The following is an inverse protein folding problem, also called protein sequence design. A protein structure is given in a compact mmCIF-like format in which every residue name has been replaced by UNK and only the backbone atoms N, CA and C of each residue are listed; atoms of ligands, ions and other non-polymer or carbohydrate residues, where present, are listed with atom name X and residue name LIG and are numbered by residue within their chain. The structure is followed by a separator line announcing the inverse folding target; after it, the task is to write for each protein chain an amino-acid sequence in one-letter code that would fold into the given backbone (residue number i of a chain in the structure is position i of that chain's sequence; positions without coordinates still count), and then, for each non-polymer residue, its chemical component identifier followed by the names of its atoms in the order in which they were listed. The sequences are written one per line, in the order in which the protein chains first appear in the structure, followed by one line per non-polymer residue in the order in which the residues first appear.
data_IF_289481647677
#
_entry.id   IF_289481647677
#
_cell.length_a   1.000
_cell.length_b   1.000
_cell.length_c   1.000
_cell.angle_alpha   90.00
_cell.angle_beta   90.00
_cell.angle_gamma   90.00
#
_symmetry.space_group_name_H-M   'P 1'
#
loop_
_entity.id
_entity.type
_entity.pdbx_description
1 polymer ?
#
# COMPACT_ATOMS: atom_id res chain seq x y z
N UNK A 1 -5.02 10.60 11.41
CA UNK A 1 -4.72 9.72 11.18
C UNK A 1 -4.49 9.81 9.44
N UNK A 2 -4.37 9.15 8.84
CA UNK A 2 -4.20 8.60 7.57
C UNK A 2 -3.99 7.19 7.05
N UNK A 3 -4.38 6.31 6.56
CA UNK A 3 -4.08 5.25 5.98
C UNK A 3 -3.84 5.12 4.66
N UNK A 4 -3.54 4.23 3.72
CA UNK A 4 -3.13 3.96 2.85
C UNK A 4 -3.68 2.82 2.47
N UNK A 5 -4.29 2.50 1.05
CA UNK A 5 -4.51 1.59 0.59
C UNK A 5 -3.46 1.25 -1.22
N UNK A 6 -2.74 0.05 -1.00
CA UNK A 6 -1.49 -0.50 -2.29
C UNK A 6 -2.65 -1.56 -3.12
N UNK A 7 -2.38 -0.84 -3.97
CA UNK A 7 -3.34 -1.71 -5.36
C UNK A 7 -2.19 -2.16 -6.13
N UNK A 8 -1.71 -3.81 -6.27
CA UNK A 8 -0.65 -4.30 -7.05
C UNK A 8 -1.28 -5.09 -8.16
N UNK A 9 -1.46 -4.95 -9.27
CA UNK A 9 -2.04 -5.62 -10.48
C UNK A 9 -0.94 -6.36 -10.99
N UNK A 10 -1.07 -7.47 -11.30
CA UNK A 10 0.02 -8.10 -12.51
C UNK A 10 -1.12 -8.91 -13.56
N UNK A 11 -0.34 -8.47 -14.32
CA UNK A 11 -1.21 -9.19 -15.89
C UNK A 11 -0.53 -10.32 -15.91
N UNK A 12 -1.84 -11.46 -16.30
CA UNK A 12 -1.89 -12.65 -16.53
C UNK A 12 -1.48 -13.30 -17.60
N UNK A 13 -0.73 -12.37 -18.33
CA UNK A 13 -0.49 -12.81 -19.98
C UNK A 13 1.16 -12.25 -20.45
N UNK A 14 1.71 -11.31 -19.35
CA UNK A 14 2.84 -10.63 -20.12
C UNK A 14 3.68 -10.49 -18.74
N UNK A 15 3.13 -11.39 -17.40
CA UNK A 15 3.65 -10.65 -16.05
C UNK A 15 4.05 -9.48 -15.76
N UNK A 16 3.50 -8.71 -16.26
CA UNK A 16 3.72 -7.19 -16.24
C UNK A 16 3.13 -6.61 -15.00
N UNK A 17 4.04 -6.04 -13.97
CA UNK A 17 3.30 -5.39 -12.50
C UNK A 17 2.79 -3.63 -12.55
N UNK A 18 1.91 -3.67 -11.76
CA UNK A 18 1.55 -2.45 -11.83
C UNK A 18 1.52 -2.01 -10.56
N UNK A 19 1.48 -1.16 -9.35
CA UNK A 19 1.42 -0.57 -8.53
C UNK A 19 0.98 0.87 -7.96
N UNK A 20 -0.08 0.97 -7.83
CA UNK A 20 -0.89 2.26 -7.51
C UNK A 20 -1.15 2.60 -5.61
N UNK A 21 -0.95 3.51 -4.92
CA UNK A 21 -0.94 3.97 -3.93
C UNK A 21 -1.70 5.09 -3.68
N UNK A 22 -2.95 4.98 -2.56
CA UNK A 22 -3.62 6.11 -2.51
C UNK A 22 -3.73 6.43 -1.18
N UNK A 23 -3.82 7.43 -0.66
CA UNK A 23 -4.44 7.57 0.71
C UNK A 23 -5.57 7.79 0.96
N UNK A 24 -6.56 7.39 2.10
CA UNK A 24 -7.48 7.11 2.46
C UNK A 24 -7.96 7.54 3.99
N UNK A 25 -8.88 7.99 4.12
CA UNK A 25 -9.57 7.81 5.20
C UNK A 25 -9.36 6.50 6.28
N UNK A 26 -8.91 6.07 7.51
CA UNK A 26 -9.06 4.98 8.38
C UNK A 26 -9.95 4.09 8.28
N UNK A 27 -9.88 3.45 7.86
CA UNK A 27 -11.38 1.80 8.38
C UNK A 27 -10.88 1.41 9.35
N UNK A 28 -11.83 1.25 10.59
CA UNK A 28 -11.18 0.44 11.66
C UNK A 28 -11.89 -0.82 11.81
N UNK A 29 -12.91 -0.92 11.36
CA UNK A 29 -13.44 -2.69 11.22
C UNK A 29 -13.14 -3.25 9.64
N UNK A 30 -12.79 -4.74 9.82
CA UNK A 30 -12.53 -5.55 8.63
C UNK A 30 -13.37 -5.20 7.57
N UNK A 31 -14.91 -4.89 7.60
CA UNK A 31 -15.74 -5.00 6.75
C UNK A 31 -15.90 -3.16 6.19
N UNK A 32 -15.71 -2.11 6.89
CA UNK A 32 -15.12 -0.85 5.96
C UNK A 32 -13.77 -1.08 5.28
N UNK A 33 -12.91 -1.91 6.07
CA UNK A 33 -11.72 -2.00 4.90
C UNK A 33 -11.98 -3.05 3.50
N UNK A 34 -12.75 -3.81 3.89
CA UNK A 34 -12.99 -4.95 2.56
C UNK A 34 -13.87 -3.78 1.29
N UNK A 35 -15.23 -2.80 2.19
CA UNK A 35 -15.57 -2.08 1.21
C UNK A 35 -15.02 -1.02 0.46
N UNK A 36 -13.93 -0.10 0.98
CA UNK A 36 -13.42 0.85 0.56
C UNK A 36 -12.60 0.02 -0.38
N UNK A 37 -11.31 -1.36 -0.11
CA UNK A 37 -10.63 -2.20 -0.90
C UNK A 37 -11.54 -2.25 -2.57
N UNK A 38 -12.74 -2.61 -2.10
CA UNK A 38 -13.10 -2.67 -3.38
C UNK A 38 -14.29 -2.07 -4.14
N UNK A 39 -13.81 -0.96 -3.27
CA UNK A 39 -14.94 0.22 -4.07
C UNK A 39 -13.67 1.05 -4.75
N UNK A 40 -12.37 1.07 -4.15
CA UNK A 40 -10.63 1.20 -5.30
C UNK A 40 -10.61 0.74 -6.21
N UNK A 41 -10.91 -0.74 -5.72
CA UNK A 41 -10.12 -2.10 -6.93
C UNK A 41 -11.52 -1.60 -8.11
N UNK A 42 -12.32 -1.52 -7.71
CA UNK A 42 -13.72 -1.30 -8.53
C UNK A 42 -13.34 -0.14 -9.57
N UNK A 43 -12.77 1.17 -9.46
CA UNK A 43 -12.61 2.58 -9.88
C UNK A 43 -11.64 2.68 -10.91
N UNK A 44 -10.09 1.48 -10.29
CA UNK A 44 -8.89 1.48 -10.98
C UNK A 44 -9.21 -0.10 -12.21
N UNK A 45 -10.14 -1.42 -11.91
CA UNK A 45 -9.92 -2.92 -12.82
C UNK A 45 -11.79 -2.86 -12.79
N UNK A 46 -12.33 -2.01 -13.30
CA UNK A 46 -13.77 -2.32 -13.24
C UNK A 46 -14.21 -3.56 -13.48
N UNK A 47 -15.07 -4.24 -13.01
CA UNK A 47 -15.60 -5.63 -12.71
C UNK A 47 -14.09 -7.25 -12.82
N UNK A 48 -13.44 -6.69 -11.74
CA UNK A 48 -12.74 -6.97 -11.01
C UNK A 48 -13.48 -7.79 -9.86
N UNK A 49 -13.29 -9.21 -9.98
CA UNK A 49 -14.24 -9.84 -8.43
C UNK A 49 -13.42 -9.86 -7.70
N UNK A 50 -14.16 -10.08 -6.41
CA UNK A 50 -13.45 -10.32 -4.99
C UNK A 50 -13.32 -11.59 -4.80
N UNK A 51 -12.21 -12.27 -4.50
CA UNK A 51 -12.08 -13.89 -4.09
C UNK A 51 -11.59 -14.25 -2.69
N UNK A 52 -10.82 -12.83 -2.23
CA UNK A 52 -10.52 -13.76 -0.75
C UNK A 52 -10.34 -12.64 0.15
N UNK A 53 -10.49 -12.49 1.44
CA UNK A 53 -10.23 -10.70 2.04
C UNK A 53 -9.66 -11.34 3.27
N UNK A 54 -8.55 -11.05 3.82
CA UNK A 54 -8.13 -11.57 5.06
C UNK A 54 -6.81 -10.37 5.54
N UNK A 55 -6.75 -10.05 6.85
CA UNK A 55 -5.92 -9.35 7.54
C UNK A 55 -5.49 -7.94 6.76
N UNK A 56 -6.43 -7.23 6.70
CA UNK A 56 -6.91 -6.02 5.95
C UNK A 56 -6.07 -5.72 4.18
N UNK A 57 -5.96 -6.85 3.93
CA UNK A 57 -5.50 -7.63 2.20
C UNK A 57 -6.91 -7.86 1.51
N UNK A 58 -7.42 -7.93 0.36
CA UNK A 58 -8.32 -8.38 -0.75
C UNK A 58 -7.50 -8.76 -1.99
N UNK A 59 -7.95 -10.09 -2.11
CA UNK A 59 -7.49 -10.03 -3.54
C UNK A 59 -8.54 -10.11 -4.71
N UNK A 60 -8.59 -9.41 -5.86
CA UNK A 60 -9.21 -9.63 -7.20
C UNK A 60 -8.69 -10.08 -8.19
N UNK A 61 -9.89 -10.54 -9.02
CA UNK A 61 -9.23 -11.46 -10.23
C UNK A 61 -10.16 -10.93 -11.22
N UNK A 62 -9.96 -10.04 -12.11
CA UNK A 62 -10.58 -9.40 -13.78
C UNK A 62 -9.65 -10.63 -14.81
N UNK A 63 -10.28 -10.91 -16.02
CA UNK A 63 -10.29 -11.44 -17.16
C UNK A 63 -8.51 -11.53 -17.59
N UNK A 64 -8.04 -10.31 -17.35
CA UNK A 64 -6.54 -10.21 -17.55
C UNK A 64 -5.41 -9.81 -16.25
N UNK A 65 -5.96 -9.60 -15.08
CA UNK A 65 -5.09 -9.46 -14.30
C UNK A 65 -5.34 -9.96 -12.81
N UNK A 66 -4.25 -10.14 -12.36
CA UNK A 66 -4.46 -11.06 -10.66
C UNK A 66 -4.34 -9.41 -9.87
N UNK A 67 -5.32 -8.60 -8.91
CA UNK A 67 -4.92 -7.78 -8.46
C UNK A 67 -5.18 -8.31 -6.95
N UNK A 68 -4.29 -7.72 -6.01
CA UNK A 68 -4.18 -7.63 -4.61
C UNK A 68 -4.21 -6.08 -4.00
N UNK A 69 -4.93 -6.06 -3.56
CA UNK A 69 -5.15 -4.43 -3.14
C UNK A 69 -4.82 -5.09 -1.28
N UNK A 70 -4.66 -4.23 -0.52
CA UNK A 70 -4.24 -4.11 0.83
C UNK A 70 -3.74 -2.71 1.61
N UNK A 71 -4.48 -3.21 2.52
CA UNK A 71 -4.79 -2.06 3.17
C UNK A 71 -3.65 -1.41 4.33
N UNK A 72 -2.80 0.05 4.96
CA UNK A 72 -2.01 -0.06 5.75
C UNK A 72 -2.30 1.28 6.62
N UNK A 73 -2.46 1.00 7.84
CA UNK A 73 -2.43 2.36 8.62
C UNK A 73 -1.16 2.90 8.89
N UNK A 74 -0.47 4.20 8.40
CA UNK A 74 0.60 4.60 8.54
C UNK A 74 0.63 5.10 9.96
N UNK A 75 1.71 4.65 10.83
CA UNK A 75 1.98 5.54 11.64
C UNK A 75 1.59 6.85 11.79
N UNK A 76 1.01 7.95 12.90
CA UNK A 76 1.25 9.23 12.84
C UNK A 76 3.07 9.30 12.43
N UNK A 77 3.31 10.16 11.22
CA UNK A 77 4.18 10.63 10.82
C UNK A 77 4.81 11.80 11.91
N UNK A 78 6.14 10.95 12.94
CA UNK A 78 6.82 11.92 13.79
C UNK A 78 6.73 12.91 12.71
N UNK A 79 6.78 14.26 13.02
CA UNK A 79 7.25 15.43 12.25
C UNK A 79 8.10 15.17 12.56
N UNK A 80 9.44 15.51 10.62
CA UNK A 80 10.67 15.41 11.10
C UNK A 80 11.13 16.53 12.15
N UNK A 81 12.06 15.59 13.46
CA UNK A 81 13.10 16.16 13.93
C UNK A 81 14.47 16.76 12.84
N UNK A 82 14.51 17.91 12.62
CA UNK A 82 15.47 18.28 11.32
C UNK A 82 16.57 17.59 11.76
N UNK A 83 17.30 16.54 10.68
CA UNK A 83 18.33 16.57 10.52
C UNK A 83 19.31 17.25 10.35
N UNK A 84 19.84 17.53 11.82
CA UNK A 84 21.48 18.02 12.34
C UNK A 84 22.40 17.27 11.25
N UNK A 85 23.24 18.12 10.35
CA UNK A 85 24.76 17.54 9.79
C UNK A 85 25.13 16.80 10.83
N UNK A 86 25.30 16.00 10.31
CA UNK A 86 26.63 14.81 10.74
C UNK A 86 27.95 16.13 11.28
N UNK A 87 28.35 15.83 11.79
CA UNK A 87 29.43 16.13 12.41
C UNK A 87 30.40 14.77 11.96
N UNK A 88 31.24 14.93 11.41
CA UNK A 88 31.83 13.78 11.22
C UNK A 88 32.91 13.12 12.36
N UNK A 89 33.18 11.54 12.24
CA UNK A 89 34.21 10.93 12.78
C UNK A 89 35.52 10.69 12.30
N UNK A 90 36.11 10.82 12.49
CA UNK A 90 37.78 10.29 12.45
C UNK A 90 38.50 9.74 11.17
N UNK A 91 39.79 9.81 11.20
CA UNK A 91 40.66 8.63 11.15
C UNK A 91 41.53 8.91 12.68
N UNK A 92 41.40 8.69 13.70
CA UNK A 92 42.56 7.78 14.84
C UNK A 92 43.98 7.58 13.70
N UNK A 93 44.97 8.06 13.93
CA UNK A 93 46.17 8.10 13.51
C UNK A 93 47.11 8.98 13.40
N UNK A 94 48.09 8.95 14.17
CA UNK A 94 48.83 9.98 14.63
C UNK A 94 50.32 9.31 15.61
N UNK A 95 50.91 9.09 15.46
CA UNK A 95 52.35 8.01 15.82
C UNK A 95 53.19 9.22 16.88
#
# INVERSE_FOLDING_TARGET
MTAQITIKARDLDTDTKRVATIEVAPAWEPEEQRLQLARLVEEHHPGARLRSFADGAATFLDREHLIVASYSTLPPRPRAAKVLETSAQEPLFAR
#
